data_IF_371266533993
#
_entry.id   IF_371266533993
#
_cell.length_a   1.000
_cell.length_b   1.000
_cell.length_c   1.000
_cell.angle_alpha   90.00
_cell.angle_beta   90.00
_cell.angle_gamma   90.00
#
_symmetry.space_group_name_H-M   'P 1'
#
loop_
_entity.id
_entity.type
_entity.pdbx_description
1 polymer ?
#
# COMPACT_ATOMS: atom_id res chain seq x y z
N UNK A 1 12.02 10.29 45.86
CA UNK A 1 11.15 8.91 45.46
C UNK A 1 9.95 9.16 44.98
N UNK A 2 9.07 9.51 44.01
CA UNK A 2 8.07 9.57 43.63
C UNK A 2 7.09 8.49 43.95
N UNK A 3 5.76 8.59 44.77
CA UNK A 3 5.04 7.33 45.32
C UNK A 3 3.99 7.27 44.48
N UNK A 4 4.05 6.19 43.19
CA UNK A 4 2.92 6.34 42.44
C UNK A 4 1.83 5.92 43.05
N UNK A 5 0.68 6.73 43.05
CA UNK A 5 -0.58 6.65 43.55
C UNK A 5 -1.29 5.58 43.28
N UNK A 6 -1.68 4.52 43.72
CA UNK A 6 -2.75 3.03 43.40
C UNK A 6 -3.77 3.26 42.71
N UNK A 7 -4.21 4.52 42.66
CA UNK A 7 -5.32 4.77 41.92
C UNK A 7 -4.89 4.82 40.46
N UNK A 8 -3.90 5.74 40.26
CA UNK A 8 -3.77 5.88 38.51
C UNK A 8 -3.69 4.54 38.01
N UNK A 9 -2.88 3.69 38.67
CA UNK A 9 -2.58 2.23 38.00
C UNK A 9 -4.02 1.55 37.69
N UNK A 10 -5.25 1.44 38.34
CA UNK A 10 -6.18 1.06 37.86
C UNK A 10 -6.75 1.54 37.09
N UNK A 11 -7.07 3.64 36.52
CA UNK A 11 -7.71 4.17 35.55
C UNK A 11 -7.02 3.70 34.42
N UNK A 12 -5.89 3.36 34.52
CA UNK A 12 -4.74 2.91 33.57
C UNK A 12 -4.81 1.31 32.94
N UNK A 13 -5.59 0.77 33.37
CA UNK A 13 -5.78 -0.64 33.35
C UNK A 13 -7.65 -0.58 32.82
N UNK A 14 -8.41 0.19 33.16
CA UNK A 14 -10.08 0.67 32.92
C UNK A 14 -9.66 1.01 31.53
N UNK A 15 -9.03 1.72 31.09
CA UNK A 15 -8.77 2.52 30.29
C UNK A 15 -8.49 1.57 28.89
N UNK A 16 -7.73 0.48 29.22
CA UNK A 16 -6.92 -0.39 28.27
C UNK A 16 -7.35 -1.62 28.13
N UNK A 17 -8.35 -1.78 29.19
CA UNK A 17 -9.96 -3.12 29.01
C UNK A 17 -11.26 -2.30 27.70
N UNK A 18 -11.14 -1.01 28.22
CA UNK A 18 -12.49 -0.86 27.04
C UNK A 18 -11.47 -0.73 25.39
N UNK A 19 -10.66 0.09 25.20
CA UNK A 19 -9.47 -0.18 24.27
C UNK A 19 -9.92 -1.71 23.26
N UNK A 20 -9.57 -2.52 24.18
CA UNK A 20 -9.78 -4.26 24.32
C UNK A 20 -11.00 -4.24 23.46
N UNK A 21 -12.32 -3.39 24.66
CA UNK A 21 -13.36 -4.35 24.07
C UNK A 21 -13.71 -3.48 22.87
N UNK A 22 -13.37 -2.39 22.59
CA UNK A 22 -13.91 -1.25 21.47
C UNK A 22 -13.07 -1.98 20.05
N UNK A 23 -12.28 -2.89 20.15
CA UNK A 23 -11.28 -2.84 19.12
C UNK A 23 -11.88 -4.56 18.81
N UNK A 24 -12.61 -5.52 19.79
CA UNK A 24 -13.62 -6.93 19.55
C UNK A 24 -14.73 -6.47 19.02
N UNK A 25 -15.30 -5.29 19.20
CA UNK A 25 -16.49 -5.13 18.58
C UNK A 25 -16.61 -4.63 16.95
N UNK A 26 -15.36 -3.78 17.00
CA UNK A 26 -15.03 -3.52 15.76
C UNK A 26 -14.76 -4.48 14.78
N UNK A 27 -14.06 -5.62 15.35
CA UNK A 27 -14.03 -6.79 14.70
C UNK A 27 -14.77 -7.64 14.29
N UNK A 28 -15.85 -7.96 15.06
CA UNK A 28 -17.42 -8.18 14.89
C UNK A 28 -17.92 -7.98 13.82
N UNK A 29 -18.04 -6.37 13.83
CA UNK A 29 -18.80 -5.66 13.26
C UNK A 29 -18.20 -5.81 11.33
N UNK A 30 -16.93 -5.79 11.90
CA UNK A 30 -16.34 -6.66 9.90
C UNK A 30 -16.39 -7.79 9.34
N UNK A 31 -16.80 -8.72 10.28
CA UNK A 31 -16.78 -10.74 10.21
C UNK A 31 -18.26 -10.48 9.68
N UNK A 32 -19.17 -9.26 10.20
CA UNK A 32 -20.88 -9.38 10.07
C UNK A 32 -20.45 -9.04 8.51
N UNK A 33 -19.91 -8.07 8.11
CA UNK A 33 -20.11 -7.30 6.79
C UNK A 33 -19.62 -8.04 5.55
N UNK A 34 -18.45 -9.05 5.70
CA UNK A 34 -17.84 -9.45 4.59
C UNK A 34 -17.95 -10.80 4.92
N UNK A 35 -18.96 -11.26 5.50
CA UNK A 35 -19.05 -12.81 5.68
C UNK A 35 -18.32 -13.90 5.81
N UNK A 36 -16.54 -13.43 5.72
CA UNK A 36 -15.19 -14.27 5.68
C UNK A 36 -14.53 -13.88 7.04
N UNK A 37 -13.91 -14.94 7.46
CA UNK A 37 -13.03 -14.92 8.85
C UNK A 37 -11.81 -13.77 8.39
N UNK A 38 -11.48 -12.93 9.20
CA UNK A 38 -10.52 -12.12 8.90
C UNK A 38 -9.05 -13.43 9.33
N UNK A 39 -8.40 -13.31 8.50
CA UNK A 39 -7.05 -14.13 9.25
C UNK A 39 -6.04 -13.16 9.16
N UNK A 40 -5.46 -12.79 10.85
CA UNK A 40 -4.66 -12.52 11.51
C UNK A 40 -3.26 -12.29 10.08
N UNK A 41 -2.62 -10.76 9.57
CA UNK A 41 -1.67 -10.71 8.96
C UNK A 41 -0.40 -11.02 9.56
N UNK A 42 -0.06 -11.37 11.04
CA UNK A 42 1.17 -11.74 11.49
C UNK A 42 0.87 -13.29 11.35
N UNK A 43 0.03 -14.09 11.02
CA UNK A 43 0.10 -15.75 11.12
C UNK A 43 0.45 -16.00 9.23
N UNK A 44 0.35 -15.12 8.30
CA UNK A 44 0.72 -14.81 6.83
C UNK A 44 2.33 -15.12 6.84
N UNK A 45 2.92 -13.96 7.35
CA UNK A 45 4.03 -13.37 7.24
C UNK A 45 5.50 -14.60 7.72
N UNK A 46 4.99 -15.34 8.50
CA UNK A 46 5.60 -16.35 9.58
C UNK A 46 5.41 -17.78 8.68
N UNK A 47 4.75 -17.83 7.72
CA UNK A 47 5.07 -19.22 7.08
C UNK A 47 5.79 -19.67 5.43
N UNK A 48 6.45 -21.01 6.01
CA UNK A 48 6.94 -20.78 4.55
C UNK A 48 5.88 -20.96 3.58
N UNK A 49 6.24 -20.22 2.01
CA UNK A 49 5.49 -20.96 0.84
C UNK A 49 4.64 -21.82 1.14
N UNK A 50 4.84 -22.83 1.00
CA UNK A 50 4.48 -23.83 0.87
C UNK A 50 3.24 -24.46 2.22
N UNK A 51 3.20 -23.66 3.11
CA UNK A 51 2.26 -23.68 3.97
C UNK A 51 1.15 -22.94 3.78
N UNK A 52 1.72 -21.90 2.88
CA UNK A 52 0.45 -21.22 2.31
C UNK A 52 -0.51 -21.11 1.23
N UNK A 53 0.24 -22.65 0.65
CA UNK A 53 -0.37 -23.09 -0.58
C UNK A 53 -0.87 -24.30 -0.26
N UNK A 54 -0.27 -24.83 0.96
CA UNK A 54 -1.05 -25.94 1.17
C UNK A 54 -2.51 -25.25 2.20
N UNK A 55 -3.02 -24.68 2.93
CA UNK A 55 -3.11 -23.78 3.70
C UNK A 55 -5.06 -23.17 2.50
N UNK A 56 -4.36 -22.31 1.06
CA UNK A 56 -4.83 -22.50 0.20
C UNK A 56 -5.72 -23.15 -0.48
N UNK A 57 -4.80 -24.59 -0.74
CA UNK A 57 -5.77 -25.63 -1.11
C UNK A 57 -6.93 -26.90 -0.22
N UNK A 58 -6.37 -26.49 0.86
CA UNK A 58 -7.23 -27.10 2.48
C UNK A 58 -8.89 -26.46 1.96
N UNK A 59 -8.48 -24.88 1.74
CA UNK A 59 -9.88 -23.87 2.01
C UNK A 59 -10.70 -24.10 0.98
N UNK A 60 -10.00 -24.29 -0.27
CA UNK A 60 -11.18 -24.52 -1.76
C UNK A 60 -11.59 -25.75 -1.57
N UNK A 61 -10.77 -26.69 -1.01
CA UNK A 61 -11.27 -28.18 -1.24
C UNK A 61 -12.49 -28.34 0.03
N UNK A 62 -12.19 -27.74 1.19
CA UNK A 62 -13.55 -28.16 2.20
C UNK A 62 -14.30 -26.97 2.46
N UNK A 63 -13.97 -25.50 1.96
CA UNK A 63 -14.46 -24.57 2.78
C UNK A 63 -14.10 -24.25 3.88
N UNK A 64 -13.41 -24.58 4.89
CA UNK A 64 -12.76 -24.33 6.00
C UNK A 64 -11.33 -24.33 6.03
N UNK A 65 -11.18 -23.33 6.88
CA UNK A 65 -9.65 -23.11 7.41
C UNK A 65 -9.44 -23.63 8.47
N UNK A 66 -9.55 -25.12 8.44
CA UNK A 66 -9.04 -26.59 9.38
C UNK A 66 -7.84 -26.57 9.58
N UNK A 67 -7.11 -25.38 9.99
CA UNK A 67 -6.06 -25.54 10.55
C UNK A 67 -6.53 -25.38 12.23
N UNK A 68 -6.72 -26.37 12.81
CA UNK A 68 -6.28 -26.52 14.49
C UNK A 68 -4.87 -26.07 14.76
N UNK A 69 -4.65 -24.67 15.26
CA UNK A 69 -3.19 -23.96 15.40
C UNK A 69 -1.96 -25.04 15.85
N UNK A 70 -1.25 -24.85 15.25
CA UNK A 70 0.48 -25.46 15.62
C UNK A 70 0.27 -25.04 17.07
N UNK A 71 -0.16 -23.69 17.58
CA UNK A 71 -0.02 -22.62 18.52
C UNK A 71 -0.60 -23.76 20.07
N UNK A 72 -1.56 -24.54 19.77
CA UNK A 72 -2.37 -25.22 20.43
C UNK A 72 -1.49 -26.45 21.50
N UNK A 73 -1.21 -27.22 20.16
CA UNK A 73 -0.15 -27.91 20.71
C UNK A 73 0.98 -27.76 21.38
N UNK A 74 1.63 -26.87 20.90
CA UNK A 74 2.56 -26.28 21.63
C UNK A 74 2.30 -25.04 23.05
N UNK A 75 0.93 -24.96 23.12
CA UNK A 75 0.61 -24.42 24.21
C UNK A 75 0.17 -25.41 25.55
N UNK A 76 -0.39 -26.66 25.12
CA UNK A 76 -0.05 -27.86 25.59
C UNK A 76 1.00 -28.70 25.98
N UNK A 77 1.81 -28.87 25.20
CA UNK A 77 3.26 -29.15 25.63
C UNK A 77 4.28 -28.31 26.45
N UNK A 78 4.12 -26.75 26.67
CA UNK A 78 4.44 -25.98 27.37
C UNK A 78 3.79 -25.74 28.78
N UNK A 79 2.14 -26.01 28.27
CA UNK A 79 1.61 -26.24 29.87
C UNK A 79 2.02 -27.35 30.93
N UNK A 80 2.32 -28.43 29.50
CA UNK A 80 2.56 -30.11 30.05
C UNK A 80 4.36 -29.94 31.18
N UNK A 81 5.31 -29.21 30.45
CA UNK A 81 6.66 -28.96 30.92
C UNK A 81 6.59 -28.02 31.89
N UNK A 82 5.70 -27.36 32.17
CA UNK A 82 5.59 -26.31 33.09
C UNK A 82 5.19 -27.13 34.39
N UNK A 83 4.23 -27.66 34.20
CA UNK A 83 3.90 -29.24 35.44
C UNK A 83 4.55 -29.95 35.60
N UNK A 84 5.27 -30.12 35.02
CA UNK A 84 7.03 -30.93 35.28
C UNK A 84 7.64 -30.69 35.56
N UNK A 85 7.95 -28.91 35.14
CA UNK A 85 9.14 -28.79 36.29
C UNK A 85 8.61 -26.95 36.38
N UNK A 86 8.60 -26.54 37.38
CA UNK A 86 8.00 -25.38 37.86
C UNK A 86 9.28 -24.59 37.78
N UNK A 87 10.66 -24.54 37.85
CA UNK A 87 11.67 -23.54 37.84
C UNK A 87 11.60 -22.83 36.46
N UNK A 88 11.43 -23.86 35.20
CA UNK A 88 10.88 -23.06 34.25
C UNK A 88 10.22 -21.66 33.60
N UNK A 89 9.96 -21.42 34.51
CA UNK A 89 8.29 -20.14 34.66
C UNK A 89 9.60 -18.63 35.16
N UNK A 90 11.06 -18.56 35.67
CA UNK A 90 11.49 -17.95 36.42
C UNK A 90 12.52 -16.93 35.37
N UNK A 91 11.91 -15.79 34.69
CA UNK A 91 12.79 -14.96 33.82
C UNK A 91 14.73 -14.24 34.61
N UNK A 92 15.58 -14.48 33.85
CA UNK A 92 16.91 -14.39 34.47
C UNK A 92 16.80 -12.77 33.66
N UNK A 93 16.87 -11.59 34.67
CA UNK A 93 17.65 -10.01 34.25
C UNK A 93 18.68 -10.54 33.91
N UNK A 94 19.18 -9.98 32.99
CA UNK A 94 20.54 -9.80 32.42
C UNK A 94 20.39 -7.89 32.74
N UNK A 95 21.61 -7.65 33.80
CA UNK A 95 21.73 -6.17 33.43
C UNK A 95 23.21 -6.41 33.14
N UNK A 96 22.92 -5.61 31.91
CA UNK A 96 24.64 -5.21 31.47
C UNK A 96 24.74 -3.57 31.20
N UNK A 97 25.84 -3.14 32.31
CA UNK A 97 26.35 -1.73 32.02
C UNK A 97 27.82 -1.98 31.93
N UNK A 98 28.46 -1.11 30.81
CA UNK A 98 29.26 -1.63 30.25
C UNK A 98 30.87 -0.63 31.02
N UNK A 99 32.13 -0.68 31.29
CA UNK A 99 32.98 -0.12 32.10
C UNK A 99 33.78 0.90 31.81
N UNK A 100 33.99 2.55 32.35
CA UNK A 100 34.68 3.18 31.94
C UNK A 100 36.40 2.71 32.12
N UNK A 101 37.02 3.37 31.07
CA UNK A 101 38.51 3.52 31.24
C UNK A 101 39.15 4.44 30.61
N UNK A 102 39.84 5.72 31.32
CA UNK A 102 40.38 6.80 30.47
C UNK A 102 41.97 5.79 30.71
N UNK A 103 42.95 6.42 30.11
CA UNK A 103 43.23 7.56 29.79
C UNK A 103 44.80 7.73 29.49
N UNK A 104 45.62 8.48 28.68
CA UNK A 104 46.90 9.42 28.69
C UNK A 104 47.61 8.71 27.35
N UNK A 105 48.12 9.96 26.70
CA UNK A 105 49.59 10.46 26.58
C UNK A 105 49.84 9.05 24.79
N UNK A 106 50.56 9.63 23.98
CA UNK A 106 51.14 10.94 23.34
C UNK A 106 51.56 10.61 22.43
N UNK A 107 52.67 11.62 21.96
CA UNK A 107 54.04 11.93 20.72
C UNK A 107 53.61 11.80 19.31
N UNK A 108 54.40 12.88 19.08
CA UNK A 108 54.76 13.53 17.47
C UNK A 108 55.73 12.32 16.93
N UNK A 109 55.48 11.71 15.72
CA UNK A 109 56.70 12.30 14.45
C UNK A 109 56.43 11.45 13.05
N UNK A 110 56.23 12.27 12.12
CA UNK A 110 57.20 12.40 11.21
C UNK A 110 57.61 11.67 9.64
N UNK A 111 57.22 11.62 9.05
CA UNK A 111 58.07 11.43 7.56
C UNK A 111 58.46 10.62 7.01
N UNK A 112 58.01 9.62 5.87
CA UNK A 112 58.93 9.68 5.20
C UNK A 112 57.83 9.09 3.39
N UNK A 113 57.64 9.50 2.58
CA UNK A 113 58.42 9.08 1.23
C UNK A 113 58.81 7.71 0.81
N UNK A 114 58.37 7.43 -0.06
CA UNK A 114 58.70 5.92 -0.85
C UNK A 114 58.33 6.13 -2.01
N UNK A 115 58.89 6.47 -3.00
CA UNK A 115 58.47 6.02 -4.56
C UNK A 115 58.97 4.50 -4.86
N UNK A 116 58.74 3.42 -5.48
CA UNK A 116 58.92 2.27 -5.90
C UNK A 116 58.02 1.48 -6.75
N UNK A 117 58.18 1.25 -7.96
CA UNK A 117 57.42 0.35 -9.06
C UNK A 117 57.46 -0.77 -8.70
N UNK A 118 56.71 -1.08 -9.73
CA UNK A 118 57.18 -3.02 -10.41
C UNK A 118 56.76 -4.27 -9.36
N UNK A 119 55.81 -4.93 -10.26
CA UNK A 119 55.12 -6.03 -10.08
C UNK A 119 53.69 -6.28 -10.43
N UNK A 120 54.25 -6.66 -12.16
CA UNK A 120 53.55 -8.11 -12.72
C UNK A 120 52.67 -9.11 -11.92
N UNK A 121 51.90 -9.28 -11.82
CA UNK A 121 50.91 -10.89 -11.43
C UNK A 121 49.65 -10.72 -11.49
N UNK A 122 49.19 -11.40 -12.71
CA UNK A 122 47.53 -11.96 -12.58
C UNK A 122 47.05 -12.51 -11.88
N UNK A 123 46.31 -12.31 -11.59
CA UNK A 123 45.41 -13.07 -10.95
C UNK A 123 43.60 -13.57 -11.43
N UNK A 124 43.05 -14.62 -11.65
CA UNK A 124 42.17 -14.92 -12.51
C UNK A 124 40.94 -14.78 -11.82
N UNK A 125 39.92 -14.27 -12.23
CA UNK A 125 38.30 -14.58 -12.09
C UNK A 125 37.90 -15.43 -12.46
N UNK A 126 37.97 -16.68 -10.92
CA UNK A 126 36.96 -17.90 -11.25
C UNK A 126 35.43 -17.09 -11.47
N UNK A 127 35.12 -17.51 -12.58
CA UNK A 127 33.44 -17.40 -12.85
C UNK A 127 32.44 -18.71 -12.13
N UNK A 128 31.90 -18.35 -11.12
CA UNK A 128 31.49 -19.77 -10.37
C UNK A 128 29.97 -19.63 -11.36
N UNK A 129 29.58 -20.52 -12.53
CA UNK A 129 28.75 -21.05 -12.82
C UNK A 129 28.02 -21.63 -12.06
N UNK A 130 27.14 -21.22 -12.10
CA UNK A 130 25.77 -21.55 -10.74
C UNK A 130 25.44 -22.91 -12.30
N UNK A 131 25.63 -23.95 -11.17
CA UNK A 131 24.53 -24.81 -12.50
C UNK A 131 23.54 -24.80 -11.88
N UNK A 132 22.28 -24.16 -12.43
CA UNK A 132 20.52 -24.85 -12.55
C UNK A 132 20.49 -26.39 -12.53
N UNK A 133 20.30 -27.16 -11.19
CA UNK A 133 19.49 -28.41 -11.12
C UNK A 133 17.91 -28.30 -11.79
N UNK A 134 17.72 -28.74 -12.99
CA UNK A 134 16.47 -28.79 -13.32
C UNK A 134 15.82 -30.08 -13.09
N UNK A 135 14.89 -30.12 -11.71
CA UNK A 135 14.18 -31.24 -11.40
C UNK A 135 13.04 -31.94 -12.83
N UNK A 136 13.00 -32.64 -12.61
CA UNK A 136 11.75 -33.65 -13.58
C UNK A 136 10.54 -33.28 -12.82
N UNK A 137 10.15 -32.63 -13.87
CA UNK A 137 8.80 -32.62 -13.53
C UNK A 137 7.73 -33.60 -14.35
N UNK A 138 6.97 -34.56 -14.28
CA UNK A 138 6.04 -35.41 -14.50
C UNK A 138 4.87 -34.51 -15.10
N UNK A 139 4.87 -34.58 -16.67
CA UNK A 139 3.63 -34.17 -17.23
C UNK A 139 2.70 -35.43 -17.10
N UNK A 140 1.54 -34.55 -17.15
CA UNK A 140 0.04 -35.42 -16.78
C UNK A 140 -0.19 -36.16 -18.06
N UNK A 141 0.43 -36.38 -19.52
CA UNK A 141 -0.15 -36.77 -20.91
C UNK A 141 0.84 -38.03 -21.00
N UNK A 142 1.44 -39.04 -20.06
CA UNK A 142 1.27 -40.18 -19.95
C UNK A 142 2.14 -41.16 -21.27
N UNK A 143 3.15 -39.91 -21.84
CA UNK A 143 4.05 -40.43 -22.14
C UNK A 143 5.58 -40.40 -21.83
N UNK A 144 6.44 -41.59 -22.23
CA UNK A 144 7.62 -41.36 -21.48
C UNK A 144 8.86 -41.36 -22.06
N UNK A 145 10.37 -40.98 -21.47
CA UNK A 145 11.04 -41.07 -21.75
C UNK A 145 12.00 -42.10 -21.15
N UNK A 146 12.63 -43.30 -22.11
CA UNK A 146 13.10 -44.42 -21.19
C UNK A 146 14.37 -44.37 -20.18
N UNK A 147 13.92 -44.42 -18.85
CA UNK A 147 14.79 -45.07 -17.76
C UNK A 147 14.71 -44.33 -16.24
N UNK A 148 13.55 -43.82 -16.14
CA UNK A 148 13.29 -43.44 -14.85
C UNK A 148 11.89 -44.35 -14.31
N UNK A 149 12.08 -45.06 -12.94
CA UNK A 149 11.38 -45.93 -12.39
C UNK A 149 10.56 -45.18 -11.28
N UNK A 150 9.47 -45.30 -11.40
CA UNK A 150 8.32 -44.32 -10.29
C UNK A 150 7.81 -45.52 -9.24
N UNK A 151 7.46 -45.38 -8.06
CA UNK A 151 7.18 -46.20 -7.07
C UNK A 151 5.70 -45.87 -6.90
N UNK A 152 5.09 -46.95 -7.03
CA UNK A 152 3.78 -46.77 -7.15
C UNK A 152 2.74 -46.23 -5.78
N UNK A 153 1.57 -45.42 -5.61
CA UNK A 153 1.26 -45.03 -4.80
C UNK A 153 0.19 -45.83 -4.01
N UNK A 154 0.85 -46.00 -2.65
CA UNK A 154 -0.30 -47.14 -2.01
C UNK A 154 -1.70 -46.33 -2.28
N UNK A 155 -2.62 -46.92 -2.30
CA UNK A 155 -3.74 -46.58 -1.90
C UNK A 155 -5.28 -46.38 -2.37
N UNK A 156 -5.05 -46.41 -3.69
CA UNK A 156 -6.51 -46.26 -4.66
C UNK A 156 -7.82 -47.74 -4.63
N UNK A 157 -9.04 -47.96 -3.99
CA UNK A 157 -9.29 -48.93 -4.01
C UNK A 157 -9.72 -49.38 -5.61
N UNK A 158 -10.01 -50.63 -6.17
CA UNK A 158 -10.71 -51.08 -6.77
C UNK A 158 -12.12 -50.99 -7.29
N UNK A 159 -12.75 -50.39 -8.18
CA UNK A 159 -13.97 -50.40 -8.78
C UNK A 159 -14.83 -49.44 -8.90
N UNK A 160 -14.77 -49.26 -10.21
CA UNK A 160 -15.66 -49.15 -11.38
C UNK A 160 -15.38 -48.87 -12.97
N UNK A 161 -15.25 -49.51 -13.50
CA UNK A 161 -15.11 -49.40 -15.17
C UNK A 161 -15.98 -48.81 -15.59
N UNK A 162 -15.63 -47.93 -16.35
CA UNK A 162 -16.83 -47.18 -17.36
C UNK A 162 -17.66 -47.96 -18.25
N UNK A 163 -19.25 -47.68 -18.19
CA UNK A 163 -19.46 -48.83 -19.37
C UNK A 163 -18.89 -48.79 -20.66
N UNK A 164 -18.67 -49.63 -21.30
CA UNK A 164 -18.63 -50.40 -22.53
C UNK A 164 -19.51 -49.06 -24.08
N UNK A 165 -18.95 -48.20 -24.61
CA UNK A 165 -19.63 -47.66 -25.90
C UNK A 165 -20.36 -49.06 -26.68
N UNK A 166 -21.47 -48.75 -26.92
CA UNK A 166 -22.58 -49.35 -27.88
C UNK A 166 -21.47 -49.65 -29.21
N UNK A 167 -21.69 -50.47 -29.61
CA UNK A 167 -21.31 -51.83 -30.99
C UNK A 167 -21.94 -50.11 -32.02
N UNK A 168 -21.23 -50.10 -32.77
CA UNK A 168 -21.64 -49.06 -34.19
C UNK A 168 -22.68 -49.96 -34.55
N UNK A 169 -23.65 -49.37 -34.01
CA UNK A 169 -24.22 -49.70 -35.58
C UNK A 169 -24.91 -49.47 -36.71
N UNK A 170 -25.35 -50.56 -37.87
CA UNK A 170 -24.60 -50.57 -39.54
C UNK A 170 -25.86 -49.55 -39.51
N UNK A 171 -25.25 -47.99 -39.88
CA UNK A 171 -25.74 -47.42 -41.06
C UNK A 171 -25.82 -47.37 -42.42
N UNK A 172 -27.37 -47.62 -42.85
CA UNK A 172 -27.62 -47.93 -43.89
C UNK A 172 -26.95 -47.13 -45.01
N UNK A 173 -26.83 -47.19 -45.95
CA UNK A 173 -26.21 -46.25 -47.05
C UNK A 173 -27.15 -45.09 -47.38
N UNK A 174 -26.83 -44.35 -46.43
CA UNK A 174 -27.49 -42.86 -47.19
C UNK A 174 -26.97 -42.18 -48.54
N UNK A 175 -27.62 -42.67 -49.44
CA UNK A 175 -27.70 -42.05 -50.63
C UNK A 175 -27.08 -40.61 -50.60
N UNK A 176 -25.60 -40.43 -51.39
CA UNK A 176 -24.84 -38.92 -51.29
C UNK A 176 -25.58 -37.98 -52.17
N UNK A 177 -26.50 -37.11 -51.75
CA UNK A 177 -27.13 -36.25 -52.30
C UNK A 177 -26.58 -34.96 -51.87
N UNK A 178 -26.37 -34.02 -53.05
CA UNK A 178 -25.84 -33.28 -53.12
C UNK A 178 -24.37 -32.73 -52.28
N UNK A 179 -23.85 -31.66 -53.07
CA UNK A 179 -22.30 -31.48 -52.47
C UNK A 179 -22.57 -30.23 -51.59
N UNK A 180 -21.95 -30.24 -50.35
CA UNK A 180 -22.06 -29.61 -49.24
C UNK A 180 -22.00 -28.04 -49.98
N UNK A 181 -22.59 -27.16 -49.47
CA UNK A 181 -22.83 -25.71 -49.67
C UNK A 181 -21.61 -24.95 -48.91
N UNK A 182 -20.83 -24.51 -50.20
CA UNK A 182 -19.67 -23.60 -49.28
C UNK A 182 -20.38 -22.90 -47.77
N UNK A 183 -19.91 -23.16 -46.74
CA UNK A 183 -19.88 -22.77 -45.14
C UNK A 183 -19.78 -21.39 -45.57
N UNK A 184 -20.84 -20.69 -45.37
CA UNK A 184 -20.18 -19.04 -45.30
C UNK A 184 -20.40 -18.37 -43.92
N UNK A 185 -18.78 -18.62 -44.25
CA UNK A 185 -18.25 -18.18 -42.78
C UNK A 185 -18.60 -16.37 -42.39
N UNK A 186 -18.78 -16.21 -41.21
CA UNK A 186 -19.39 -14.68 -40.91
C UNK A 186 -17.88 -14.31 -41.68
N UNK A 187 -18.40 -12.65 -41.89
CA UNK A 187 -16.94 -12.08 -42.27
C UNK A 187 -16.21 -11.53 -41.35
N UNK A 188 -14.68 -11.60 -41.06
CA UNK A 188 -14.24 -11.49 -39.81
C UNK A 188 -14.12 -10.05 -39.37
N UNK A 189 -14.65 -9.80 -38.09
CA UNK A 189 -14.85 -8.65 -37.68
C UNK A 189 -13.64 -7.72 -37.34
N UNK A 190 -13.69 -6.62 -37.89
CA UNK A 190 -12.49 -6.01 -37.96
C UNK A 190 -13.02 -4.68 -36.81
N UNK A 191 -11.89 -4.48 -35.72
CA UNK A 191 -12.35 -2.89 -34.88
C UNK A 191 -11.84 -2.17 -35.52
N UNK A 192 -12.46 -0.68 -35.29
CA UNK A 192 -11.91 0.61 -35.79
C UNK A 192 -10.20 1.03 -34.88
N UNK A 193 -10.19 1.91 -35.17
CA UNK A 193 -8.48 2.64 -34.70
C UNK A 193 -9.15 2.88 -33.50
N UNK A 194 -8.41 2.43 -32.32
CA UNK A 194 -8.32 3.07 -31.09
C UNK A 194 -8.38 4.10 -30.54
N UNK A 195 -8.73 4.51 -29.85
CA UNK A 195 -8.40 5.68 -29.88
C UNK A 195 -8.14 6.28 -28.07
N UNK A 196 -6.88 6.81 -27.99
CA UNK A 196 -6.43 6.41 -26.53
C UNK A 196 -6.44 7.47 -25.64
N UNK A 197 -6.81 7.42 -24.30
CA UNK A 197 -7.47 8.35 -23.48
C UNK A 197 -6.82 9.21 -23.34
N UNK A 198 -6.69 10.30 -22.97
CA UNK A 198 -6.65 11.60 -22.45
C UNK A 198 -5.22 11.14 -21.13
N UNK A 199 -4.13 12.07 -21.73
CA UNK A 199 -3.07 12.10 -20.50
C UNK A 199 -2.53 10.48 -20.83
N UNK A 200 -2.88 9.81 -22.07
CA UNK A 200 -2.38 8.41 -22.08
C UNK A 200 -1.74 8.37 -23.42
N UNK A 201 -1.15 7.12 -23.98
CA UNK A 201 -0.96 6.28 -25.03
C UNK A 201 -1.45 4.81 -24.82
N UNK A 202 -1.68 4.14 -26.29
CA UNK A 202 -2.03 2.94 -26.37
C UNK A 202 -0.83 2.59 -26.82
N UNK A 203 -0.80 1.15 -26.64
CA UNK A 203 0.36 0.29 -26.88
C UNK A 203 -0.42 -0.91 -28.05
N UNK A 204 -0.08 -1.02 -29.08
CA UNK A 204 -0.31 -1.87 -30.45
C UNK A 204 0.88 -2.88 -31.18
N UNK A 205 1.19 -4.42 -30.86
CA UNK A 205 2.46 -4.64 -31.45
C UNK A 205 3.55 -4.44 -31.40
N UNK A 206 3.54 -4.12 -30.18
CA UNK A 206 5.02 -2.93 -29.55
C UNK A 206 5.49 -2.01 -30.05
N UNK A 207 4.30 -1.20 -30.59
CA UNK A 207 4.51 0.44 -30.97
C UNK A 207 3.73 1.06 -30.03
N UNK A 208 4.08 2.16 -29.64
CA UNK A 208 3.64 3.46 -28.45
C UNK A 208 2.38 3.72 -29.85
N UNK A 209 0.94 4.52 -30.01
CA UNK A 209 0.33 5.21 -30.36
C UNK A 209 -0.02 6.12 -29.23
N UNK A 210 0.46 7.57 -29.72
CA UNK A 210 -0.31 8.50 -28.73
C UNK A 210 -1.31 9.13 -29.03
N UNK A 211 -2.04 9.00 -30.27
CA UNK A 211 -3.53 9.62 -30.95
C UNK A 211 -4.68 8.37 -30.80
N UNK A 212 -4.19 7.18 -32.40
CA UNK A 212 -4.42 6.33 -31.74
C UNK A 212 -4.13 5.12 -32.78
N UNK A 213 -4.68 3.80 -32.40
CA UNK A 213 -4.03 2.84 -33.19
C UNK A 213 -4.35 2.74 -34.84
N UNK A 214 -3.99 1.82 -35.67
CA UNK A 214 -3.95 1.59 -36.89
C UNK A 214 -5.68 0.79 -36.99
N UNK A 215 -6.68 1.25 -37.65
CA UNK A 215 -7.89 0.72 -37.83
C UNK A 215 -8.01 -0.72 -38.43
N UNK A 216 -8.64 -1.29 -38.48
CA UNK A 216 -8.55 -2.75 -39.17
C UNK A 216 -7.87 -3.90 -38.38
N UNK A 217 -7.77 -3.69 -37.02
CA UNK A 217 -7.53 -4.75 -36.05
C UNK A 217 -8.27 -5.82 -35.94
N UNK A 218 -8.05 -6.68 -35.92
CA UNK A 218 -8.95 -8.28 -35.95
C UNK A 218 -9.53 -8.88 -34.80
N UNK A 219 -10.66 -10.05 -34.96
CA UNK A 219 -10.89 -9.55 -33.77
C UNK A 219 -9.64 -10.31 -32.57
N UNK A 220 -10.25 -10.18 -31.56
CA UNK A 220 -9.48 -10.82 -30.26
C UNK A 220 -7.90 -10.27 -30.19
N UNK A 221 -7.23 -9.44 -30.89
CA UNK A 221 -6.52 -8.44 -30.55
C UNK A 221 -6.89 -7.95 -29.27
N UNK A 222 -5.50 -7.61 -28.14
CA UNK A 222 -6.03 -6.21 -27.53
C UNK A 222 -4.40 -5.09 -27.52
N UNK A 223 -5.34 -4.28 -27.12
CA UNK A 223 -4.28 -3.27 -27.61
C UNK A 223 -3.82 -2.66 -25.49
N UNK A 224 -2.87 -1.94 -25.17
CA UNK A 224 -2.39 -2.01 -23.51
C UNK A 224 -2.36 -0.61 -23.56
N UNK A 225 -3.35 -0.14 -22.19
CA UNK A 225 -3.65 1.37 -21.99
C UNK A 225 -2.22 1.50 -20.89
N UNK A 226 -1.18 2.58 -21.05
CA UNK A 226 -0.39 3.19 -19.81
C UNK A 226 -1.06 4.70 -20.63
N UNK A 227 -0.66 5.14 -19.07
CA UNK A 227 -0.45 6.99 -18.92
C UNK A 227 0.63 7.65 -18.86
N UNK A 228 0.53 8.60 -19.07
CA UNK A 228 1.51 9.63 -18.71
C UNK A 228 2.26 10.10 -16.81
N UNK A 229 2.97 10.60 -17.10
CA UNK A 229 3.56 10.68 -15.91
C UNK A 229 2.55 11.43 -14.79
N UNK A 230 2.27 11.60 -13.51
CA UNK A 230 1.47 11.69 -12.76
C UNK A 230 0.07 11.75 -13.02
N UNK A 231 -0.03 10.98 -13.86
CA UNK A 231 -1.20 9.76 -13.80
C UNK A 231 -1.49 7.97 -13.59
N UNK A 232 -3.05 8.09 -13.39
CA UNK A 232 -2.96 6.57 -13.19
C UNK A 232 -3.96 6.10 -13.77
N UNK A 233 -4.03 5.04 -14.47
CA UNK A 233 -4.93 4.22 -14.46
C UNK A 233 -6.38 4.22 -13.84
N UNK A 234 -7.76 4.17 -14.13
CA UNK A 234 -8.87 4.31 -13.56
C UNK A 234 -8.97 3.09 -13.02
N UNK A 235 -10.38 2.75 -11.99
CA UNK A 235 -10.87 1.51 -11.23
C UNK A 235 -11.25 0.88 -12.23
N UNK A 236 -11.92 1.88 -13.39
CA UNK A 236 -13.14 0.79 -13.78
C UNK A 236 -12.39 1.02 -15.26
N UNK A 237 -13.13 -0.43 -15.67
CA UNK A 237 -12.70 -0.18 -16.95
C UNK A 237 -11.65 -1.70 -17.50
N UNK A 238 -11.15 -2.26 -18.56
CA UNK A 238 -9.58 -3.10 -18.79
C UNK A 238 -8.50 -2.18 -19.27
N UNK A 239 -7.62 -2.65 -18.72
CA UNK A 239 -6.18 -2.34 -19.15
C UNK A 239 -6.14 -3.04 -20.17
N UNK A 240 -6.05 -3.90 -20.85
CA UNK A 240 -6.05 -4.50 -22.03
C UNK A 240 -7.43 -4.57 -22.98
N UNK A 241 -7.93 -3.63 -23.29
CA UNK A 241 -9.40 -3.44 -23.73
C UNK A 241 -8.75 -4.14 -25.47
N UNK A 242 -10.05 -5.81 -25.05
CA UNK A 242 -10.18 -6.68 -26.88
C UNK A 242 -11.02 -6.30 -27.76
N UNK A 243 -10.43 -6.65 -28.69
CA UNK A 243 -11.83 -6.14 -30.09
C UNK A 243 -12.49 -7.58 -30.08
N UNK A 244 -13.82 -7.05 -29.75
CA UNK A 244 -15.00 -7.68 -29.83
C UNK A 244 -15.58 -9.10 -31.25
N UNK A 245 -16.37 -9.60 -31.35
CA UNK A 245 -16.60 -10.29 -32.04
C UNK A 245 -17.76 -9.93 -32.86
N UNK A 246 -18.09 -8.09 -32.31
CA UNK A 246 -19.22 -7.37 -33.12
C UNK A 246 -18.38 -6.07 -33.58
N UNK A 247 -17.11 -6.31 -33.72
CA UNK A 247 -16.18 -4.93 -33.94
C UNK A 247 -15.85 -3.86 -33.42
N UNK A 248 -16.42 -4.30 -32.57
CA UNK A 248 -16.68 -3.03 -31.04
C UNK A 248 -15.24 -3.62 -29.80
N UNK A 249 -14.54 -2.40 -29.57
CA UNK A 249 -13.74 -2.56 -28.49
C UNK A 249 -14.37 -3.03 -27.02
N UNK A 250 -13.75 -3.15 -26.12
CA UNK A 250 -14.23 -3.57 -24.95
C UNK A 250 -13.92 -1.88 -24.29
N UNK A 251 -14.70 -2.00 -23.22
CA UNK A 251 -14.35 -0.89 -22.29
C UNK A 251 -12.90 -0.39 -21.96
N UNK A 252 -12.04 0.00 -22.36
CA UNK A 252 -10.74 0.57 -21.85
C UNK A 252 -11.05 1.45 -20.54
N UNK A 253 -9.62 1.65 -20.21
CA UNK A 253 -9.44 2.50 -18.77
C UNK A 253 -9.34 3.70 -19.69
N UNK A 254 -9.36 4.64 -18.58
CA UNK A 254 -8.72 6.41 -19.22
C UNK A 254 -8.00 6.68 -17.85
N UNK A 255 -7.13 7.90 -17.96
CA UNK A 255 -6.36 8.10 -17.02
C UNK A 255 -6.51 9.20 -15.94
N UNK A 256 -6.63 9.24 -14.77
CA UNK A 256 -6.70 9.89 -13.94
C UNK A 256 -5.96 10.86 -13.07
N UNK A 257 -5.90 11.48 -13.39
CA UNK A 257 -4.78 12.67 -12.65
C UNK A 257 -4.54 11.84 -11.17
N UNK A 258 -3.25 12.02 -10.57
CA UNK A 258 -2.73 11.32 -9.40
C UNK A 258 -3.13 12.74 -8.45
N UNK A 259 -3.68 12.36 -7.16
CA UNK A 259 -3.92 13.13 -6.27
C UNK A 259 -2.80 13.23 -5.34
N UNK A 260 -2.04 13.93 -4.42
CA UNK A 260 -1.88 13.77 -2.83
C UNK A 260 -2.70 14.46 -1.87
N UNK A 261 -2.73 13.81 -0.90
CA UNK A 261 -3.65 14.31 0.32
C UNK A 261 -3.25 15.93 0.68
N UNK A 262 -3.86 16.54 1.17
CA UNK A 262 -3.23 17.70 1.59
C UNK A 262 -1.89 17.91 2.93
N UNK A 263 -1.28 18.52 2.21
CA UNK A 263 0.34 18.13 2.85
C UNK A 263 0.37 18.84 4.52
N UNK A 264 1.03 17.65 5.29
CA UNK A 264 0.68 18.00 6.84
C UNK A 264 2.09 18.77 7.44
N UNK A 265 1.34 20.40 7.41
CA UNK A 265 2.70 21.45 7.97
C UNK A 265 3.59 20.64 8.85
N UNK A 266 4.31 21.07 8.95
CA UNK A 266 5.76 20.89 9.81
C UNK A 266 5.47 21.25 11.11
N UNK A 267 5.88 20.83 12.54
CA UNK A 267 5.45 21.71 13.93
C UNK A 267 6.18 22.86 14.00
N UNK A 268 5.32 24.05 14.16
CA UNK A 268 6.22 25.43 14.23
C UNK A 268 6.53 25.92 12.32
N UNK A 269 5.88 25.74 12.01
CA UNK A 269 5.70 25.76 10.44
C UNK A 269 3.94 25.92 9.50
N UNK A 270 4.46 26.54 8.55
CA UNK A 270 2.92 26.90 7.69
C UNK A 270 3.53 26.23 6.45
N UNK A 271 2.23 26.00 5.71
CA UNK A 271 2.17 25.35 4.42
C UNK A 271 1.44 26.30 3.77
N UNK A 272 1.78 26.55 2.10
CA UNK A 272 0.85 27.63 1.71
C UNK A 272 -0.94 27.14 0.87
N UNK A 273 0.07 25.58 0.74
CA UNK A 273 -1.57 24.48 0.68
C UNK A 273 -2.09 23.75 1.94
N UNK A 274 -3.86 24.44 1.78
CA UNK A 274 -4.38 23.28 2.21
C UNK A 274 -5.41 22.13 2.03
N UNK A 275 -5.63 21.94 0.91
CA UNK A 275 -5.97 21.20 -0.14
C UNK A 275 -5.31 20.18 -0.63
N UNK A 276 -6.09 19.18 -1.50
CA UNK A 276 -5.10 17.41 -2.10
C UNK A 276 -4.35 18.44 -3.41
N UNK A 277 -3.48 18.17 -3.67
CA UNK A 277 -2.78 18.33 -5.19
C UNK A 277 -2.48 18.07 -5.91
N UNK A 278 -2.55 18.12 -7.51
CA UNK A 278 -2.24 17.36 -8.03
C UNK A 278 -0.46 16.63 -8.38
N UNK A 279 -0.22 15.31 -8.50
CA UNK A 279 1.47 14.70 -8.70
C UNK A 279 1.73 15.79 -9.94
N UNK A 280 2.79 16.01 -9.44
CA UNK A 280 4.25 17.42 -10.02
C UNK A 280 3.85 18.87 -9.52
N UNK A 281 3.17 19.05 -8.33
CA UNK A 281 2.81 20.23 -7.52
C UNK A 281 3.71 20.07 -6.81
N UNK A 282 4.83 21.32 -5.94
CA UNK A 282 5.09 21.62 -5.48
C UNK A 282 4.29 22.13 -4.30
N UNK A 283 5.17 21.81 -2.88
CA UNK A 283 4.53 23.15 -1.74
C UNK A 283 5.33 23.31 -1.07
N UNK A 284 4.97 25.01 -0.73
CA UNK A 284 5.97 25.66 0.29
C UNK A 284 6.00 25.60 1.64
N UNK A 285 7.01 25.21 1.90
CA UNK A 285 7.29 24.90 3.49
C UNK A 285 7.77 26.62 4.45
N UNK A 286 7.37 27.54 5.31
CA UNK A 286 7.59 28.20 5.63
C UNK A 286 7.63 27.91 7.43
N UNK A 287 8.73 27.92 7.45
CA UNK A 287 9.06 27.93 9.60
C UNK A 287 8.97 29.33 10.02
N UNK A 288 8.20 29.54 11.48
CA UNK A 288 8.14 30.47 11.92
C UNK A 288 9.37 31.16 12.45
N UNK A 289 9.33 32.37 12.96
CA UNK A 289 10.27 33.86 12.73
C UNK A 289 11.55 32.72 13.78
N UNK A 290 11.33 32.46 14.78
CA UNK A 290 12.53 31.44 15.77
C UNK A 290 12.85 30.60 15.67
N UNK A 291 12.13 29.62 14.25
CA UNK A 291 12.57 28.42 13.77
C UNK A 291 13.50 28.41 12.67
N UNK A 292 14.39 27.55 12.66
CA UNK A 292 15.39 27.27 11.20
C UNK A 292 14.84 26.01 10.77
N UNK A 293 14.68 25.89 9.29
CA UNK A 293 14.85 24.86 8.43
C UNK A 293 15.86 23.63 8.41
N UNK A 294 15.95 22.55 9.22
CA UNK A 294 16.52 21.03 9.06
C UNK A 294 16.09 20.33 8.16
N UNK A 295 17.43 19.76 7.78
CA UNK A 295 16.92 18.42 7.25
C UNK A 295 17.68 18.47 5.53
N UNK A 296 17.28 19.69 4.99
CA UNK A 296 18.20 19.72 3.55
C UNK A 296 19.38 18.95 3.33
N UNK A 297 20.52 18.85 4.25
CA UNK A 297 21.34 17.95 4.12
C UNK A 297 21.08 16.34 4.07
N UNK A 298 19.58 15.66 4.42
CA UNK A 298 19.22 15.02 4.55
C UNK A 298 18.41 14.32 3.01
N UNK A 299 18.55 15.39 2.53
CA UNK A 299 17.80 15.23 1.01
C UNK A 299 16.42 15.45 1.67
N UNK A 300 15.85 16.53 2.38
CA UNK A 300 14.34 16.91 2.76
C UNK A 300 14.44 18.32 1.84
N UNK A 301 13.43 18.91 1.36
CA UNK A 301 13.62 20.25 0.78
C UNK A 301 12.49 21.18 1.37
N UNK A 302 12.21 22.28 1.05
CA UNK A 302 11.31 23.41 1.92
C UNK A 302 10.34 23.99 0.52
N UNK A 303 10.32 23.26 -0.79
CA UNK A 303 9.50 23.05 -1.45
C UNK A 303 9.33 21.29 -2.45
N UNK A 304 8.51 20.42 -1.19
CA UNK A 304 8.37 19.04 -1.40
C UNK A 304 7.25 19.10 -2.21
N UNK A 305 7.81 18.08 -3.60
CA UNK A 305 7.12 17.75 -4.77
C UNK A 305 5.87 16.59 -4.39
N UNK A 306 4.69 16.70 -4.68
CA UNK A 306 3.93 15.81 -5.01
C UNK A 306 4.10 14.84 -5.92
N UNK A 307 4.38 13.10 -5.62
CA UNK A 307 5.16 12.34 -6.75
C UNK A 307 3.69 11.48 -7.31
N UNK A 308 4.06 10.85 -8.60
CA UNK A 308 3.72 10.26 -8.78
C UNK A 308 2.59 9.01 -8.11
N UNK A 309 3.15 8.67 -7.09
CA UNK A 309 2.56 7.26 -6.22
C UNK A 309 1.41 8.09 -5.58
N UNK A 310 1.54 9.26 -5.22
CA UNK A 310 0.47 10.10 -4.70
C UNK A 310 1.09 10.73 -3.29
N UNK A 311 2.93 10.43 -3.01
CA UNK A 311 3.11 10.78 -1.57
C UNK A 311 3.67 12.21 -2.33
N UNK A 312 4.45 13.16 -0.85
CA UNK A 312 5.36 13.60 -0.94
C UNK A 312 6.71 12.95 -1.05
N UNK A 313 7.04 14.12 -1.59
CA UNK A 313 8.93 14.04 -1.62
C UNK A 313 9.19 14.35 -0.01
N UNK A 314 10.30 14.25 0.91
CA UNK A 314 10.57 14.83 2.24
C UNK A 314 10.29 15.96 2.28
N UNK A 315 10.06 16.85 3.19
CA UNK A 315 10.16 18.20 3.25
C UNK A 315 10.30 18.39 4.53
N UNK A 316 11.38 19.47 5.12
CA UNK A 316 11.91 19.85 6.07
C UNK A 316 11.18 20.41 7.10
N UNK A 317 11.86 19.96 8.25
CA UNK A 317 11.47 20.32 9.80
C UNK A 317 11.97 21.63 10.53
N UNK A 318 10.98 22.12 10.92
CA UNK A 318 11.43 23.73 11.41
C UNK A 318 11.85 22.95 13.03
N UNK A 319 12.96 23.40 12.89
CA UNK A 319 13.59 23.55 14.30
C UNK A 319 13.79 24.46 15.21
N UNK A 320 14.11 24.81 16.79
CA UNK A 320 14.37 26.09 16.97
C UNK A 320 15.78 26.82 16.83
N UNK A 321 15.73 27.92 16.72
CA UNK A 321 17.06 28.27 16.18
C UNK A 321 18.27 28.33 17.85
N UNK A 322 19.75 27.82 17.55
CA UNK A 322 20.14 27.89 18.21
C UNK A 322 20.62 29.36 19.30
N UNK A 323 20.27 29.58 20.43
CA UNK A 323 20.88 30.82 21.20
C UNK A 323 22.19 30.89 20.48
N UNK A 324 22.56 32.19 20.35
CA UNK A 324 24.16 32.22 20.19
C UNK A 324 25.14 32.56 21.52
N UNK A 325 25.86 31.38 21.13
CA UNK A 325 26.62 31.09 22.19
C UNK A 325 27.44 32.11 23.01
N UNK A 326 27.75 33.44 22.08
CA UNK A 326 29.04 34.74 22.39
C UNK A 326 28.37 35.50 22.84
N UNK A 327 26.55 36.03 22.43
CA UNK A 327 25.87 37.10 23.11
C UNK A 327 26.21 37.14 24.27
N UNK A 328 26.73 37.92 25.09
CA UNK A 328 25.97 38.37 26.55
C UNK A 328 24.53 38.67 25.65
N UNK A 329 23.73 38.08 26.31
CA UNK A 329 22.30 38.81 26.04
C UNK A 329 22.21 39.89 26.40
N UNK A 330 21.98 41.08 25.50
CA UNK A 330 21.23 41.81 26.30
C UNK A 330 20.24 41.97 27.19
N UNK A 331 20.01 41.05 28.09
CA UNK A 331 18.77 40.95 29.13
C UNK A 331 19.67 41.52 30.44
N UNK A 332 19.81 42.54 30.55
CA UNK A 332 19.87 43.45 31.77
C UNK A 332 18.72 43.86 32.16
N UNK A 333 17.30 43.22 31.30
CA UNK A 333 16.36 43.38 32.09
C UNK A 333 16.39 41.60 31.83
N UNK A 334 16.41 41.10 33.34
CA UNK A 334 16.18 40.53 34.17
C UNK A 334 15.35 38.99 33.47
N UNK A 335 16.04 38.37 33.02
CA UNK A 335 15.45 36.42 33.47
C UNK A 335 15.84 35.98 35.06
N UNK A 336 14.87 36.92 35.87
CA UNK A 336 14.99 36.25 37.30
C UNK A 336 14.42 34.99 37.69
N UNK A 337 15.45 34.11 37.83
CA UNK A 337 15.47 32.61 38.31
C UNK A 337 14.07 32.00 39.21
N UNK A 338 13.72 33.43 39.93
CA UNK A 338 13.10 33.45 40.88
C UNK A 338 11.14 34.15 40.18
N UNK A 339 11.24 34.93 39.07
CA UNK A 339 10.34 35.24 38.46
C UNK A 339 9.06 33.76 37.56
N UNK A 340 8.35 33.64 39.01
CA UNK A 340 7.33 32.78 38.56
C UNK A 340 7.22 33.46 36.79
N UNK A 341 6.90 32.49 36.34
CA UNK A 341 6.24 32.93 34.62
C UNK A 341 4.36 33.57 35.23
N UNK A 342 4.46 34.42 36.07
CA UNK A 342 2.90 34.95 35.90
C UNK A 342 2.47 35.23 34.16
N UNK A 343 1.71 34.13 33.65
CA UNK A 343 1.03 33.99 32.89
C UNK A 343 0.81 35.55 32.50
N UNK A 344 0.73 36.12 32.00
CA UNK A 344 -0.09 37.54 31.66
C UNK A 344 -1.27 37.53 31.81
N UNK A 345 -2.23 37.94 33.16
CA UNK A 345 -3.27 37.11 33.31
C UNK A 345 -3.91 37.03 32.26
N UNK A 346 -5.04 36.26 31.67
CA UNK A 346 -5.71 36.23 30.38
C UNK A 346 -6.64 38.08 30.16
N UNK A 347 -6.15 38.42 29.13
CA UNK A 347 -6.61 39.87 28.93
C UNK A 347 -7.84 39.82 29.53
N UNK A 348 -8.34 40.72 30.48
CA UNK A 348 -9.80 41.11 31.11
C UNK A 348 -9.89 41.81 30.01
N UNK A 349 -10.76 41.00 29.06
CA UNK A 349 -11.65 41.00 28.41
C UNK A 349 -12.89 41.65 28.65
N UNK A 350 -13.52 43.12 29.26
CA UNK A 350 -13.86 43.51 29.88
C UNK A 350 -15.67 43.16 28.69
N UNK A 351 -16.02 42.22 28.63
CA UNK A 351 -16.88 41.77 27.73
C UNK A 351 -18.35 42.96 28.68
N UNK A 352 -18.69 44.15 28.28
CA UNK A 352 -19.52 44.86 28.70
C UNK A 352 -20.87 44.31 28.50
N UNK A 353 -21.99 44.45 29.49
CA UNK A 353 -23.00 43.78 29.18
C UNK A 353 -23.84 43.94 28.34
N UNK A 354 -24.01 45.09 27.35
CA UNK A 354 -24.29 45.27 26.43
C UNK A 354 -23.78 44.24 25.67
N UNK A 355 -22.50 44.09 24.76
CA UNK A 355 -22.06 43.06 24.18
C UNK A 355 -22.53 41.62 24.68
N UNK A 356 -22.65 41.54 25.51
CA UNK A 356 -23.61 39.92 25.95
C UNK A 356 -25.46 39.82 25.68
N UNK A 357 -25.26 40.85 25.55
CA UNK A 357 -27.17 41.01 25.64
C UNK A 357 -27.23 41.44 23.91
N UNK A 358 -26.49 42.28 22.59
CA UNK A 358 -26.16 42.02 21.75
C UNK A 358 -25.60 40.44 20.96
N UNK A 359 -25.01 39.43 22.08
CA UNK A 359 -24.55 38.44 21.59
C UNK A 359 -25.89 37.64 21.35
N UNK A 360 -26.88 37.84 22.88
CA UNK A 360 -27.78 36.71 23.32
C UNK A 360 -29.03 37.05 22.80
N UNK A 361 -29.46 38.47 21.98
CA UNK A 361 -29.78 39.07 20.63
C UNK A 361 -29.70 38.30 19.44
N UNK A 362 -28.62 37.91 19.04
CA UNK A 362 -28.14 37.44 17.92
C UNK A 362 -28.26 36.04 17.55
N UNK A 363 -28.19 35.46 19.01
CA UNK A 363 -28.22 33.78 18.89
C UNK A 363 -30.11 33.52 19.44
N UNK A 364 -30.53 34.19 19.62
CA UNK A 364 -32.02 34.15 19.58
C UNK A 364 -32.99 34.65 18.39
N UNK A 365 -32.10 35.44 17.69
CA UNK A 365 -32.45 35.45 16.20
C UNK A 365 -33.06 33.88 15.04
N UNK A 366 -34.52 34.28 15.11
CA UNK A 366 -34.83 32.58 14.58
C UNK A 366 -33.50 32.88 12.92
N UNK A 367 -32.97 31.57 12.88
CA UNK A 367 -32.08 31.41 11.33
C UNK A 367 -33.41 31.41 10.42
N UNK A 368 -33.70 32.71 9.77
CA UNK A 368 -34.15 32.94 8.37
C UNK A 368 -33.08 32.54 8.02
N UNK A 369 -33.22 31.82 7.15
CA UNK A 369 -32.44 31.06 6.34
C UNK A 369 -33.77 31.82 4.57
N UNK A 370 -32.44 33.17 4.81
CA UNK A 370 -32.71 33.77 3.52
C UNK A 370 -32.81 32.61 2.16
N UNK A 371 -33.77 31.78 2.15
CA UNK A 371 -33.86 30.72 1.08
C UNK A 371 -34.18 32.05 -0.27
N UNK A 372 -33.31 33.24 -0.14
CA UNK A 372 -33.92 33.54 -1.74
C UNK A 372 -33.17 32.66 -2.79
N UNK A 373 -34.66 31.67 -3.28
CA UNK A 373 -34.79 31.28 -4.04
C UNK A 373 -33.66 31.50 -5.00
N UNK A 374 -31.75 31.14 -5.36
CA UNK A 374 -31.70 31.18 -6.28
C UNK A 374 -32.47 31.33 -7.95
N UNK A 375 -31.63 32.57 -8.45
CA UNK A 375 -32.66 33.00 -10.22
C UNK A 375 -32.06 32.28 -10.99
N UNK A 376 -30.71 31.23 -10.86
CA UNK A 376 -30.38 30.37 -11.48
C UNK A 376 -30.87 29.41 -12.07
N UNK A 377 -32.19 28.87 -11.39
CA UNK A 377 -32.61 27.16 -11.56
C UNK A 377 -33.78 27.78 -12.70
N UNK A 378 -33.59 28.40 -13.60
CA UNK A 378 -34.14 28.27 -15.32
C UNK A 378 -33.46 27.94 -16.03
N UNK A 379 -33.54 26.62 -16.21
CA UNK A 379 -32.53 25.97 -17.10
C UNK A 379 -33.31 26.22 -18.28
N UNK A 380 -32.72 26.28 -19.16
CA UNK A 380 -33.89 26.53 -20.74
C UNK A 380 -34.21 25.11 -21.09
N UNK A 381 -35.58 24.84 -20.85
CA UNK A 381 -36.09 24.29 -21.47
C UNK A 381 -35.29 23.77 -22.94
N UNK A 382 -35.73 21.95 -23.50
CA UNK A 382 -35.01 22.29 -24.91
C UNK A 382 -35.86 22.44 -25.97
N UNK A 383 -35.59 23.27 -26.96
CA UNK A 383 -36.75 23.58 -28.30
C UNK A 383 -36.87 21.71 -28.34
N UNK A 384 -38.48 21.57 -28.70
CA UNK A 384 -38.72 20.34 -29.41
C UNK A 384 -38.75 21.08 -30.66
N UNK A 385 -37.98 20.85 -31.72
CA UNK A 385 -37.34 20.68 -33.66
C UNK A 385 -39.31 20.03 -33.47
N UNK A 386 -40.32 20.17 -34.09
CA UNK A 386 -41.19 19.31 -34.43
C UNK A 386 -41.21 20.76 -36.16
N UNK A 387 -41.56 19.55 -37.19
CA UNK A 387 -41.69 19.90 -38.51
C UNK A 387 -40.63 20.62 -39.15
#
# INVERSE_FOLDING_TARGET
GRVRHPAIGRLMRFKALARLREKREDRRRRMARTGLPVLPMDDVMGGSEEAVDEAVRHFVDTGTTGLAPAWAHKRETMAEAVRSDPSLARPQARDSSPPLHGGVAGARRLLSVGDGGGGADGNGAKGRKQRRKKHPMCLDSGRFEQGITCKPIPGLPPGSAPPRPPPPGSRAATTISSPPQPLDFPPVAHCPAYVAPEHGSVWYKGKEHKIATPGQIEERQFVTITCDEYYRLSDRGSRWPECLHDGQWERGKWCEPVMCPPYRAPLHGSVDVCEAVRAGTRVTITCDSFYEPVGEAAGASETPMCLADGTYEKGIECMPRPCPKNHKIPFDEGCDPNARYVRPAPPKIQISHKQIKDWEQELQRPHVFDYTPNVFDHEPRPYSLED
#
